data_IF_824673726413
#
_entry.id   IF_824673726413
#
_cell.length_a   1.000
_cell.length_b   1.000
_cell.length_c   1.000
_cell.angle_alpha   90.00
_cell.angle_beta   90.00
_cell.angle_gamma   90.00
#
_symmetry.space_group_name_H-M   'P 1'
#
loop_
_entity.id
_entity.type
_entity.pdbx_description
1 polymer ?
#
# COMPACT_ATOMS: atom_id res chain seq x y z
N UNK A 1 13.56 14.54 -12.57
CA UNK A 1 13.60 14.47 -10.74
C UNK A 1 11.64 14.85 -10.36
N UNK A 2 10.95 15.80 -11.73
CA UNK A 2 9.09 15.32 -11.02
C UNK A 2 8.90 14.34 -10.93
N UNK A 3 9.28 13.12 -11.95
CA UNK A 3 8.54 12.22 -11.68
C UNK A 3 8.61 11.15 -10.86
N UNK A 4 9.93 11.32 -10.63
CA UNK A 4 9.93 10.31 -8.85
C UNK A 4 9.37 11.06 -7.95
N UNK A 5 8.79 12.07 -7.66
CA UNK A 5 8.34 13.05 -6.49
C UNK A 5 6.65 12.44 -6.77
N UNK A 6 6.37 12.62 -7.98
CA UNK A 6 5.33 12.03 -8.47
C UNK A 6 4.96 10.54 -7.78
N UNK A 7 6.03 9.64 -7.94
CA UNK A 7 5.47 8.24 -7.41
C UNK A 7 5.69 8.24 -5.99
N UNK A 8 6.72 9.02 -5.41
CA UNK A 8 6.41 9.04 -3.94
C UNK A 8 5.21 9.62 -3.31
N UNK A 9 4.26 10.77 -3.75
CA UNK A 9 3.28 11.38 -3.75
C UNK A 9 2.31 10.31 -3.98
N UNK A 10 2.45 9.84 -4.82
CA UNK A 10 0.90 8.45 -5.22
C UNK A 10 1.36 7.26 -4.56
N UNK A 11 2.45 6.83 -4.25
CA UNK A 11 2.67 5.31 -3.58
C UNK A 11 2.62 5.37 -1.83
N UNK A 12 2.71 6.80 -1.60
CA UNK A 12 3.27 7.04 0.10
C UNK A 12 2.58 7.94 0.59
N UNK A 13 2.45 8.01 1.81
CA UNK A 13 1.67 8.97 2.85
C UNK A 13 2.36 10.48 3.03
N UNK A 14 3.57 10.54 2.95
CA UNK A 14 4.88 10.92 3.22
C UNK A 14 4.20 12.69 2.34
N UNK A 15 4.29 13.18 2.86
CA UNK A 15 3.94 14.76 2.62
C UNK A 15 4.81 15.21 2.05
N UNK A 16 5.32 15.66 0.76
CA UNK A 16 6.30 15.95 -0.12
C UNK A 16 5.91 17.45 -0.10
N UNK A 17 6.21 18.64 0.27
CA UNK A 17 6.01 19.97 0.06
C UNK A 17 6.04 20.06 -1.67
N UNK A 18 4.77 20.45 -1.84
CA UNK A 18 4.53 20.05 -3.76
C UNK A 18 5.23 21.68 -3.90
N UNK A 19 6.05 21.08 -5.02
CA UNK A 19 6.46 22.41 -6.00
C UNK A 19 5.41 23.42 -6.12
N UNK A 20 5.58 24.59 -5.89
CA UNK A 20 4.25 25.45 -6.49
C UNK A 20 3.87 24.98 -7.78
N UNK A 21 2.54 24.74 -7.96
CA UNK A 21 2.27 23.46 -8.78
C UNK A 21 2.86 24.19 -10.39
N UNK A 22 2.61 23.77 -11.38
CA UNK A 22 3.19 23.54 -12.36
C UNK A 22 1.61 24.58 -13.47
N UNK A 23 0.99 24.28 -12.44
CA UNK A 23 -0.25 25.35 -12.25
C UNK A 23 -0.12 26.73 -12.15
N UNK A 24 0.71 27.33 -11.65
CA UNK A 24 1.22 28.84 -11.35
C UNK A 24 2.63 29.09 -12.31
N UNK A 25 3.33 28.42 -12.83
CA UNK A 25 3.99 28.19 -14.14
C UNK A 25 3.95 27.68 -15.03
N UNK A 26 3.33 27.81 -16.37
CA UNK A 26 2.43 26.95 -16.84
C UNK A 26 3.61 25.94 -17.81
N UNK A 27 3.90 24.76 -16.73
CA UNK A 27 4.22 23.69 -17.05
C UNK A 27 3.57 22.62 -17.40
N UNK A 28 4.07 21.48 -18.77
CA UNK A 28 3.22 20.59 -18.34
C UNK A 28 3.03 19.52 -17.59
N UNK A 29 1.92 18.69 -17.42
CA UNK A 29 1.96 17.49 -16.04
C UNK A 29 3.23 16.69 -16.86
N UNK A 30 3.64 16.23 -15.70
CA UNK A 30 4.56 14.92 -15.60
C UNK A 30 4.00 14.03 -16.25
N UNK A 31 4.10 13.01 -17.50
CA UNK A 31 3.49 12.55 -17.66
C UNK A 31 3.35 11.07 -16.92
N UNK A 32 2.59 10.38 -17.21
CA UNK A 32 1.75 9.25 -16.09
C UNK A 32 2.94 8.04 -16.07
N UNK A 33 3.00 7.81 -17.79
CA UNK A 33 4.17 6.41 -17.80
C UNK A 33 5.80 7.26 -16.97
N UNK A 34 5.94 8.28 -17.44
CA UNK A 34 7.10 8.51 -16.71
C UNK A 34 7.14 8.10 -15.21
N UNK A 35 5.82 8.60 -14.37
CA UNK A 35 5.95 8.27 -13.08
C UNK A 35 5.76 6.76 -12.92
N UNK A 36 5.29 6.21 -13.74
CA UNK A 36 5.06 4.68 -13.30
C UNK A 36 6.63 3.91 -13.52
N UNK A 37 7.76 4.58 -14.45
CA UNK A 37 8.52 3.64 -14.61
C UNK A 37 9.79 3.97 -12.96
N UNK A 38 9.00 4.52 -12.23
CA UNK A 38 9.39 4.74 -10.37
C UNK A 38 8.99 3.92 -9.37
N UNK A 39 8.10 3.44 -9.53
CA UNK A 39 6.86 2.79 -9.14
C UNK A 39 7.87 1.26 -8.10
N UNK A 40 9.07 0.49 -9.01
CA UNK A 40 9.48 -0.04 -8.49
C UNK A 40 11.03 -0.30 -7.41
N UNK A 41 11.47 1.55 -8.09
CA UNK A 41 12.40 2.45 -7.36
C UNK A 41 11.64 2.69 -5.81
N UNK A 42 10.48 3.14 -5.83
CA UNK A 42 10.01 3.38 -4.68
C UNK A 42 9.13 2.07 -3.55
N UNK A 43 8.94 1.40 -4.55
CA UNK A 43 8.72 -0.26 -3.92
C UNK A 43 10.37 -0.48 -2.87
N UNK A 44 11.31 -0.43 -3.56
CA UNK A 44 12.69 -0.73 -3.19
C UNK A 44 13.02 -0.01 -2.06
N UNK A 45 12.41 1.40 -1.83
CA UNK A 45 12.68 2.44 -0.81
C UNK A 45 12.02 1.86 0.36
N UNK A 46 10.58 1.55 0.17
CA UNK A 46 9.18 1.36 1.11
C UNK A 46 10.06 0.15 1.69
N UNK A 47 10.54 -1.16 1.16
CA UNK A 47 10.73 -2.28 1.59
C UNK A 47 11.98 -2.60 2.27
N UNK A 48 13.17 -1.74 1.98
CA UNK A 48 13.84 -1.38 2.95
C UNK A 48 13.51 -0.36 4.27
N UNK A 49 12.90 0.25 3.87
CA UNK A 49 12.62 0.47 5.09
C UNK A 49 11.69 0.03 6.18
N UNK A 50 10.96 -1.09 5.96
CA UNK A 50 10.34 -2.03 6.73
C UNK A 50 11.11 -2.82 7.40
N UNK A 51 12.20 -3.38 6.33
CA UNK A 51 13.47 -3.93 6.72
C UNK A 51 13.98 -3.75 8.21
N UNK A 52 14.40 -2.94 7.93
CA UNK A 52 14.80 -1.87 9.14
C UNK A 52 13.90 -2.09 10.17
N UNK A 53 12.80 -1.22 10.28
CA UNK A 53 11.73 -1.36 11.22
C UNK A 53 11.81 -2.83 11.90
N UNK A 54 11.48 -4.11 11.02
CA UNK A 54 11.62 -5.19 11.63
C UNK A 54 12.70 -5.40 12.12
N UNK A 55 14.07 -5.27 11.90
CA UNK A 55 15.30 -5.38 12.45
C UNK A 55 15.26 -4.74 13.70
N UNK A 56 15.00 -3.27 14.04
CA UNK A 56 14.77 -2.14 15.23
C UNK A 56 14.02 -3.07 16.04
N UNK A 57 12.71 -3.80 15.60
CA UNK A 57 11.34 -4.35 16.43
C UNK A 57 11.57 -5.45 16.99
N UNK A 58 12.49 -6.34 16.43
CA UNK A 58 12.35 -7.95 16.89
C UNK A 58 13.63 -8.22 17.40
N UNK A 59 14.56 -7.28 17.78
CA UNK A 59 15.35 -6.87 19.46
C UNK A 59 14.36 -6.79 20.28
N UNK A 60 13.24 -5.90 20.57
CA UNK A 60 12.56 -6.15 21.62
C UNK A 60 10.97 -6.89 22.12
N UNK A 61 10.75 -7.32 20.69
CA UNK A 61 9.58 -7.96 20.32
C UNK A 61 8.86 -9.18 19.94
N UNK A 62 8.16 -10.06 20.26
CA UNK A 62 8.15 -11.03 19.66
C UNK A 62 7.63 -11.11 17.88
N UNK A 63 7.96 -12.15 17.11
CA UNK A 63 7.92 -12.21 16.32
C UNK A 63 6.27 -11.57 15.43
N UNK A 64 5.32 -12.31 16.48
CA UNK A 64 3.71 -11.90 16.11
C UNK A 64 3.51 -10.51 16.44
N UNK A 65 3.66 -9.94 17.21
CA UNK A 65 4.08 -8.63 17.75
C UNK A 65 4.43 -7.46 16.50
N UNK A 66 5.51 -8.39 16.32
CA UNK A 66 6.40 -7.39 14.82
C UNK A 66 5.56 -7.15 13.85
N UNK A 67 5.16 -8.55 13.13
CA UNK A 67 4.55 -8.58 12.04
C UNK A 67 3.41 -7.57 11.86
N UNK A 68 2.91 -7.39 13.22
CA UNK A 68 1.12 -6.85 13.06
C UNK A 68 1.76 -5.32 13.23
N UNK A 69 2.97 -4.93 13.83
CA UNK A 69 3.14 -3.77 13.76
C UNK A 69 3.90 -3.24 12.39
N UNK A 70 4.25 -4.17 11.20
CA UNK A 70 5.36 -4.16 9.86
C UNK A 70 3.88 -4.05 8.84
N UNK A 71 2.82 -4.58 8.87
CA UNK A 71 1.67 -4.59 8.92
C UNK A 71 1.22 -3.00 8.71
N UNK A 72 1.01 -2.97 9.95
CA UNK A 72 0.34 -1.53 9.83
C UNK A 72 1.18 -0.01 9.20
N UNK A 73 2.41 -0.57 9.87
CA UNK A 73 3.49 0.31 9.12
C UNK A 73 3.65 0.38 7.47
N UNK A 74 3.08 -0.62 6.87
CA UNK A 74 3.03 -0.55 5.39
C UNK A 74 1.83 -0.04 4.99
N UNK A 75 0.82 -0.19 6.10
CA UNK A 75 -0.61 0.43 5.41
C UNK A 75 -0.38 2.04 5.81
N UNK A 76 0.04 2.07 6.82
CA UNK A 76 0.03 3.87 6.84
C UNK A 76 1.03 4.01 5.87
N UNK A 77 2.30 3.60 5.78
CA UNK A 77 3.55 4.21 4.92
C UNK A 77 2.75 4.57 3.30
N UNK A 78 2.06 3.96 3.02
CA UNK A 78 1.40 3.29 1.79
C UNK A 78 -0.15 4.13 1.76
N UNK A 79 -0.78 4.90 2.92
CA UNK A 79 -2.20 5.22 3.04
C UNK A 79 -3.01 4.39 2.58
N UNK A 80 -3.09 2.88 2.90
CA UNK A 80 -3.52 1.73 2.15
C UNK A 80 -4.13 1.68 0.84
N UNK A 81 -3.61 2.53 -0.07
CA UNK A 81 -4.36 2.84 -1.42
C UNK A 81 -4.41 1.23 -1.89
N UNK A 82 -3.14 0.79 -1.92
CA UNK A 82 -3.77 -0.62 -2.55
C UNK A 82 -4.87 -1.73 -1.88
N UNK A 83 -5.29 -1.39 -0.72
CA UNK A 83 -6.17 -1.68 0.17
C UNK A 83 -7.13 -1.78 -0.06
N UNK A 84 -7.49 -0.14 -0.41
CA UNK A 84 -8.72 0.33 -0.85
C UNK A 84 -8.81 0.20 -1.82
N UNK A 85 -8.26 0.09 -3.34
CA UNK A 85 -8.77 -0.44 -4.68
C UNK A 85 -8.56 -1.69 -4.43
N UNK A 86 -8.27 -2.56 -4.29
CA UNK A 86 -8.64 -4.09 -3.86
C UNK A 86 -10.69 -4.19 -2.74
N UNK A 87 -10.49 -3.82 -2.21
CA UNK A 87 -11.85 -3.82 -1.76
C UNK A 87 -12.81 -2.97 -2.82
N UNK A 88 -12.62 -1.80 -3.05
CA UNK A 88 -13.30 -1.54 -4.35
C UNK A 88 -13.34 -2.62 -6.02
N UNK A 89 -12.58 -3.48 -5.99
CA UNK A 89 -12.54 -4.19 -6.74
C UNK A 89 -13.75 -5.62 -6.42
N UNK A 90 -12.85 -6.04 -5.43
CA UNK A 90 -14.26 -7.06 -4.90
C UNK A 90 -15.23 -6.73 -5.12
N UNK A 91 -16.20 -5.54 -4.02
CA UNK A 91 -17.28 -4.81 -3.82
C UNK A 91 -18.11 -5.00 -5.05
N UNK A 92 -16.86 -4.24 -6.51
CA UNK A 92 -17.69 -3.92 -7.63
C UNK A 92 -17.73 -5.67 -8.73
N UNK A 93 -16.85 -6.32 -8.49
CA UNK A 93 -16.21 -7.53 -9.26
C UNK A 93 -17.51 -8.93 -8.89
N UNK A 94 -17.14 -8.67 -7.36
CA UNK A 94 -17.37 -10.34 -6.90
C UNK A 94 -19.13 -9.96 -6.53
N UNK A 95 -20.22 -8.91 -6.80
CA UNK A 95 -21.22 -8.73 -6.34
C UNK A 95 -21.65 -9.00 -7.94
N UNK A 96 -23.14 -9.91 -7.73
CA UNK A 96 -23.87 -10.37 -8.95
C UNK A 96 -25.38 -9.32 -8.87
N UNK A 97 -24.46 -8.34 -9.67
CA UNK A 97 -25.18 -7.69 -10.05
C UNK A 97 -25.03 -6.97 -11.97
N UNK A 98 -25.67 -5.86 -12.60
CA UNK A 98 -25.54 -5.61 -13.83
C UNK A 98 -24.26 -4.42 -13.58
N UNK A 99 -23.63 -4.40 -14.75
CA UNK A 99 -22.22 -3.29 -15.04
C UNK A 99 -22.56 -1.74 -14.17
N UNK A 100 -23.66 -1.33 -14.68
CA UNK A 100 -24.62 -0.04 -13.94
C UNK A 100 -24.24 -0.08 -12.60
N UNK A 101 -24.97 -1.17 -12.01
CA UNK A 101 -24.74 -1.08 -10.19
C UNK A 101 -23.57 -1.39 -9.92
N UNK A 102 -23.15 -2.14 -10.45
CA UNK A 102 -21.20 -2.74 -10.18
C UNK A 102 -20.77 -1.10 -10.26
N UNK A 103 -20.62 -0.52 -10.86
CA UNK A 103 -20.47 0.68 -10.97
C UNK A 103 -21.11 2.14 -9.79
N UNK A 104 -21.80 1.78 -9.66
CA UNK A 104 -22.47 3.10 -8.42
C UNK A 104 -21.93 1.97 -7.20
N UNK A 105 -21.69 0.67 -6.98
CA UNK A 105 -21.00 0.47 -5.70
C UNK A 105 -19.69 0.39 -5.28
N UNK A 106 -18.74 0.73 -6.49
CA UNK A 106 -17.63 1.08 -6.97
C UNK A 106 -17.29 2.78 -6.51
N UNK A 107 -18.64 3.40 -6.03
CA UNK A 107 -18.72 4.82 -5.63
C UNK A 107 -18.59 5.29 -4.42
N UNK A 108 -19.64 4.07 -4.26
CA UNK A 108 -20.31 4.09 -2.73
C UNK A 108 -18.94 4.01 -1.95
N UNK A 109 -18.86 5.11 -0.76
CA UNK A 109 -18.21 5.31 0.13
C UNK A 109 -18.33 3.76 1.39
N UNK A 110 -19.41 2.80 1.32
CA UNK A 110 -19.98 2.08 1.98
C UNK A 110 -18.77 1.09 1.20
N UNK A 111 -18.08 0.04 2.25
CA UNK A 111 -17.43 -0.98 2.31
C UNK A 111 -18.56 -2.20 2.19
N UNK A 112 -18.71 -3.15 0.88
CA UNK A 112 -18.84 -4.70 1.08
C UNK A 112 -18.47 -5.74 1.67
N UNK A 113 -18.86 -6.73 2.03
CA UNK A 113 -18.38 -7.41 2.22
C UNK A 113 -17.47 -8.48 1.68
N UNK A 114 -17.48 -7.82 0.47
CA UNK A 114 -16.25 -8.94 -0.54
C UNK A 114 -15.04 -8.25 -0.26
N UNK A 115 -15.27 -6.23 0.42
CA UNK A 115 -13.98 -5.85 0.01
C UNK A 115 -13.53 -5.92 1.60
N UNK A 116 -14.49 -6.45 2.83
CA UNK A 116 -13.95 -6.85 3.68
C UNK A 116 -13.41 -8.00 3.47
N UNK A 117 -14.19 -8.74 3.11
CA UNK A 117 -13.19 -10.29 2.98
C UNK A 117 -11.84 -10.47 2.30
N UNK A 118 -12.08 -9.52 1.22
CA UNK A 118 -10.55 -9.68 0.24
C UNK A 118 -9.71 -8.77 1.31
N UNK A 119 -9.69 -7.45 1.96
CA UNK A 119 -9.11 -6.66 3.01
C UNK A 119 -8.38 -8.02 4.09
N UNK A 120 -9.16 -8.73 4.39
CA UNK A 120 -9.08 -9.36 5.84
C UNK A 120 -7.91 -10.86 5.29
N UNK A 121 -8.18 -11.13 4.08
CA UNK A 121 -7.46 -12.34 3.37
C UNK A 121 -6.15 -11.78 3.07
N UNK A 122 -5.62 -10.26 2.46
CA UNK A 122 -4.39 -9.96 1.94
C UNK A 122 -3.84 -9.36 3.08
N UNK A 123 -4.22 -8.97 4.88
CA UNK A 123 -3.82 -8.78 5.86
C UNK A 123 -3.36 -9.70 6.68
N UNK A 124 -4.14 -10.97 6.61
CA UNK A 124 -3.71 -12.10 7.27
C UNK A 124 -2.53 -12.43 6.29
N UNK A 125 -2.68 -12.61 5.10
CA UNK A 125 -1.70 -13.12 4.26
C UNK A 125 -0.21 -12.49 4.58
N UNK A 126 -0.66 -11.47 4.52
CA UNK A 126 0.76 -10.51 5.00
C UNK A 126 1.03 -10.72 6.38
N UNK A 127 0.61 -11.13 7.57
CA UNK A 127 0.90 -11.03 8.60
C UNK A 127 1.22 -12.22 8.73
N UNK A 128 0.77 -13.74 8.53
CA UNK A 128 1.40 -15.08 8.29
C UNK A 128 2.61 -15.29 7.13
N UNK A 129 2.64 -14.23 5.99
CA UNK A 129 4.41 -14.48 5.75
C UNK A 129 5.23 -14.09 6.46
N UNK A 130 4.54 -12.58 7.42
CA UNK A 130 6.07 -12.25 7.80
C UNK A 130 5.87 -13.05 9.12
N UNK A 131 5.28 -13.24 9.94
CA UNK A 131 5.32 -14.07 10.96
C UNK A 131 6.32 -15.33 10.97
N UNK A 132 6.00 -15.91 9.68
CA UNK A 132 6.44 -17.23 9.06
C UNK A 132 8.43 -16.99 9.01
N UNK A 133 8.60 -16.09 8.16
CA UNK A 133 10.13 -15.67 7.90
C UNK A 133 10.82 -15.27 8.79
N UNK A 134 9.97 -14.77 10.31
CA UNK A 134 10.70 -14.66 11.40
C UNK A 134 11.07 -15.67 12.07
N UNK A 135 10.76 -17.23 11.86
CA UNK A 135 10.05 -18.47 12.63
C UNK A 135 10.90 -19.08 11.80
N UNK A 136 11.18 -19.39 10.50
CA UNK A 136 12.02 -19.65 10.19
C UNK A 136 13.47 -20.00 9.35
N UNK A 137 14.12 -18.63 9.36
CA UNK A 137 15.37 -18.35 8.82
C UNK A 137 16.17 -17.66 9.89
N UNK A 138 15.54 -17.13 11.19
CA UNK A 138 16.39 -16.51 12.00
C UNK A 138 16.94 -17.71 13.70
N UNK A 139 16.87 -18.87 12.76
CA UNK A 139 16.98 -19.56 13.89
C UNK A 139 18.49 -20.35 13.85
N UNK A 140 19.12 -18.82 13.66
CA UNK A 140 20.49 -19.57 13.48
C UNK A 140 21.57 -18.98 14.66
N UNK A 141 20.72 -19.79 15.74
CA UNK A 141 21.19 -19.23 17.33
C UNK A 141 21.31 -21.23 17.61
#
# INVERSE_FOLDING_TARGET
MGSLLSAVQFLTTIPIPARPSNQAVGLAPVPFHRTVAWFPTVGAILGCALTLLDAALSILLPSGVTAVLLVVAWLALTGALHLDGLMDAADGLLCHAEPARRLEIMRDVAHGTFGIAAALGVVLTKYVSLAALAGGERGLT
#
